data_IF_334244250353
#
_entry.id   IF_334244250353
#
_cell.length_a   1.000
_cell.length_b   1.000
_cell.length_c   1.000
_cell.angle_alpha   90.00
_cell.angle_beta   90.00
_cell.angle_gamma   90.00
#
_symmetry.space_group_name_H-M   'P 1'
#
loop_
_entity.id
_entity.type
_entity.pdbx_description
1 polymer ?
#
# COMPACT_ATOMS: atom_id res chain seq x y z
N UNK A 1 -14.78 27.33 -38.96
CA UNK A 1 -15.73 27.27 -38.39
C UNK A 1 -15.16 25.80 -37.24
N UNK A 2 -15.37 26.13 -35.98
CA UNK A 2 -15.01 25.12 -35.08
C UNK A 2 -16.50 24.36 -35.04
N UNK A 3 -16.11 23.05 -34.94
CA UNK A 3 -17.39 22.24 -34.98
C UNK A 3 -17.91 21.88 -33.68
N UNK A 4 -19.30 22.03 -33.35
CA UNK A 4 -20.06 21.98 -32.50
C UNK A 4 -19.91 20.80 -31.52
N UNK A 5 -19.09 20.02 -31.92
CA UNK A 5 -18.44 19.01 -31.00
C UNK A 5 -17.13 19.35 -29.94
N UNK A 6 -16.24 20.02 -31.22
CA UNK A 6 -15.36 20.76 -30.41
C UNK A 6 -14.87 21.90 -29.46
N UNK A 7 -16.32 22.56 -30.04
CA UNK A 7 -17.18 23.56 -28.98
C UNK A 7 -16.97 23.11 -27.68
N UNK A 8 -17.63 22.36 -27.59
CA UNK A 8 -18.51 21.35 -25.94
C UNK A 8 -17.02 21.08 -25.36
N UNK A 9 -15.89 20.38 -26.58
CA UNK A 9 -14.75 19.78 -25.60
C UNK A 9 -14.03 21.20 -25.35
N UNK A 10 -13.43 22.12 -25.61
CA UNK A 10 -12.73 23.74 -24.93
C UNK A 10 -13.79 23.85 -23.89
N UNK A 11 -15.23 23.99 -24.00
CA UNK A 11 -15.44 24.71 -22.93
C UNK A 11 -15.60 23.92 -21.66
N UNK A 12 -15.53 22.24 -21.80
CA UNK A 12 -15.56 21.75 -20.47
C UNK A 12 -13.94 21.75 -20.30
N UNK A 13 -13.02 21.73 -21.08
CA UNK A 13 -11.68 21.69 -20.62
C UNK A 13 -11.48 23.52 -19.64
N UNK A 14 -11.83 24.49 -20.36
CA UNK A 14 -12.17 25.72 -19.78
C UNK A 14 -12.78 25.73 -18.09
N UNK A 15 -13.69 24.62 -17.78
CA UNK A 15 -14.44 24.57 -16.69
C UNK A 15 -13.72 24.08 -15.46
N UNK A 16 -12.47 23.32 -15.92
CA UNK A 16 -12.18 21.56 -15.04
C UNK A 16 -11.80 22.09 -13.72
N UNK A 17 -11.48 23.74 -13.63
CA UNK A 17 -11.13 24.53 -12.11
C UNK A 17 -12.79 24.46 -11.03
N UNK A 18 -13.22 24.04 -11.73
CA UNK A 18 -14.64 24.29 -10.80
C UNK A 18 -15.35 23.07 -9.95
N UNK A 19 -14.83 21.99 -10.44
CA UNK A 19 -14.53 20.92 -9.51
C UNK A 19 -12.67 20.19 -9.45
N UNK A 20 -12.08 21.32 -8.74
CA UNK A 20 -10.47 20.72 -8.33
C UNK A 20 -10.81 19.81 -7.49
N UNK A 21 -9.70 19.36 -7.79
CA UNK A 21 -8.87 18.24 -6.60
C UNK A 21 -7.18 18.32 -6.16
N UNK A 22 -6.88 18.01 -4.95
CA UNK A 22 -5.39 17.80 -4.70
C UNK A 22 -5.18 16.53 -5.77
N UNK A 23 -3.96 16.26 -6.65
CA UNK A 23 -3.65 15.04 -6.95
C UNK A 23 -3.49 13.78 -6.54
N UNK A 24 -2.46 14.00 -5.45
CA UNK A 24 -2.06 12.84 -4.47
C UNK A 24 -2.99 12.74 -2.81
N UNK A 25 -3.76 13.88 -2.25
CA UNK A 25 -4.49 14.22 -1.74
C UNK A 25 -5.81 14.54 -1.85
N UNK A 26 -6.65 13.55 -2.18
CA UNK A 26 -7.91 13.61 -2.77
C UNK A 26 -8.80 12.53 -2.28
N UNK A 27 -10.38 12.48 -2.29
CA UNK A 27 -11.22 11.17 -1.87
C UNK A 27 -10.87 9.93 -2.74
N UNK A 28 -10.71 9.82 -4.14
CA UNK A 28 -10.41 8.87 -5.08
C UNK A 28 -9.45 8.66 -4.59
N UNK A 29 -8.07 9.10 -4.60
CA UNK A 29 -7.13 8.24 -4.46
C UNK A 29 -6.98 7.98 -2.78
N UNK A 30 -7.75 8.45 -2.23
CA UNK A 30 -7.64 7.68 -0.63
C UNK A 30 -8.20 6.76 -0.86
N UNK A 31 -9.89 6.88 -1.21
CA UNK A 31 -10.58 4.81 -2.06
C UNK A 31 -9.61 4.05 -2.29
N UNK A 32 -9.13 4.52 -3.47
CA UNK A 32 -8.02 3.50 -3.96
C UNK A 32 -6.90 3.27 -3.37
N UNK A 33 -6.76 3.47 -2.47
CA UNK A 33 -5.62 3.24 -1.33
C UNK A 33 -5.77 2.31 -0.77
N UNK A 34 -7.22 2.76 -0.34
CA UNK A 34 -7.66 1.78 0.88
C UNK A 34 -8.43 0.44 0.40
N UNK A 35 -8.36 0.08 -1.12
CA UNK A 35 -8.46 -0.98 -1.65
C UNK A 35 -7.31 -1.31 -2.12
N UNK A 36 -6.11 -1.16 -1.91
CA UNK A 36 -5.06 -1.70 -2.60
C UNK A 36 -4.38 -2.18 -1.25
N UNK A 37 -4.53 -1.62 0.00
CA UNK A 37 -4.09 -1.90 1.43
C UNK A 37 -5.25 -3.05 2.11
N UNK A 38 -6.27 -2.81 1.69
CA UNK A 38 -7.01 -4.10 1.65
C UNK A 38 -6.79 -5.03 0.96
N UNK A 39 -6.58 -5.28 -0.22
CA UNK A 39 -6.71 -6.27 -1.26
C UNK A 39 -4.88 -6.78 -0.97
N UNK A 40 -3.95 -6.05 -0.55
CA UNK A 40 -2.16 -6.70 -0.19
C UNK A 40 -2.60 -7.08 1.71
N UNK A 41 -3.58 -6.69 2.49
CA UNK A 41 -4.01 -7.45 3.71
C UNK A 41 -4.37 -8.80 3.33
N UNK A 42 -5.70 -9.11 2.40
CA UNK A 42 -6.15 -10.44 2.52
C UNK A 42 -5.06 -11.19 1.55
N UNK A 43 -4.29 -10.90 0.70
CA UNK A 43 -3.61 -11.65 0.37
C UNK A 43 -2.33 -12.51 1.41
N UNK A 44 -1.88 -11.84 2.28
CA UNK A 44 -1.31 -12.08 3.40
C UNK A 44 -1.83 -12.75 4.13
N UNK A 45 -3.19 -12.73 4.14
CA UNK A 45 -4.14 -14.01 5.31
C UNK A 45 -4.47 -15.32 4.17
N UNK A 46 -4.06 -15.42 3.14
CA UNK A 46 -4.16 -16.55 1.98
C UNK A 46 -2.95 -16.78 2.10
N UNK A 47 -1.78 -16.27 1.73
CA UNK A 47 -0.51 -16.47 2.09
C UNK A 47 -0.18 -17.55 3.19
N UNK A 48 -0.45 -17.60 4.60
CA UNK A 48 -0.70 -18.03 5.70
C UNK A 48 -1.51 -19.39 5.44
N UNK A 49 -2.55 -19.29 5.04
CA UNK A 49 -3.70 -20.19 5.52
C UNK A 49 -3.32 -21.41 4.33
N UNK A 50 -2.70 -21.16 3.34
CA UNK A 50 -1.70 -22.11 2.58
C UNK A 50 -0.78 -22.79 3.05
N UNK A 51 0.24 -21.93 3.79
CA UNK A 51 1.51 -22.42 4.37
C UNK A 51 1.76 -22.03 5.64
N UNK A 52 0.76 -22.18 6.42
CA UNK A 52 0.93 -21.71 7.71
C UNK A 52 2.42 -21.62 8.52
N UNK A 53 2.87 -23.39 8.43
CA UNK A 53 4.54 -23.43 8.63
C UNK A 53 5.33 -22.54 8.43
N UNK A 54 5.31 -21.46 7.27
CA UNK A 54 6.35 -20.91 6.47
C UNK A 54 6.59 -19.72 7.69
N UNK A 55 5.40 -18.96 8.42
CA UNK A 55 5.50 -17.98 9.21
C UNK A 55 5.97 -18.42 10.79
N UNK A 56 5.48 -19.71 11.00
CA UNK A 56 5.70 -19.76 12.17
C UNK A 56 7.11 -20.45 12.19
N UNK A 57 7.89 -20.50 10.99
CA UNK A 57 8.82 -21.14 10.89
C UNK A 57 9.98 -19.62 10.64
N UNK A 58 9.22 -18.91 10.08
CA UNK A 58 10.30 -17.39 9.81
C UNK A 58 10.37 -16.64 11.05
N UNK A 59 9.32 -16.81 12.06
CA UNK A 59 9.50 -16.43 13.29
C UNK A 59 9.89 -17.50 14.56
N UNK A 60 10.95 -18.27 13.92
CA UNK A 60 11.84 -18.94 15.22
C UNK A 60 11.03 -20.05 15.81
N UNK A 61 9.57 -20.50 15.20
CA UNK A 61 8.66 -21.40 16.00
C UNK A 61 7.41 -20.51 16.95
N UNK A 62 7.33 -19.69 16.94
CA UNK A 62 7.09 -18.71 17.64
C UNK A 62 5.01 -18.21 16.81
N UNK A 63 4.39 -19.54 17.79
CA UNK A 63 2.74 -19.38 17.29
C UNK A 63 2.17 -18.37 17.60
N UNK A 64 3.04 -17.56 18.85
CA UNK A 64 1.94 -16.77 19.63
C UNK A 64 2.29 -15.27 18.86
N UNK A 65 2.97 -14.62 18.48
CA UNK A 65 3.98 -13.78 17.69
C UNK A 65 3.29 -13.91 15.84
N UNK A 66 3.25 -15.37 15.51
CA UNK A 66 2.54 -15.30 14.27
C UNK A 66 0.98 -15.16 14.14
N UNK A 67 0.64 -15.52 15.00
CA UNK A 67 -1.08 -14.96 15.72
C UNK A 67 -1.31 -13.54 15.81
N UNK A 68 -0.32 -12.71 16.55
CA UNK A 68 -0.85 -11.72 16.81
C UNK A 68 -0.37 -11.14 15.62
N UNK A 69 0.85 -11.19 14.08
CA UNK A 69 0.91 -10.69 12.92
C UNK A 69 -0.07 -10.72 12.38
N UNK A 70 -0.94 -12.04 12.12
CA UNK A 70 -1.99 -12.27 11.65
C UNK A 70 -3.07 -10.98 11.71
N UNK A 71 -3.63 -11.06 13.12
CA UNK A 71 -4.59 -10.16 13.81
C UNK A 71 -4.29 -8.87 13.35
N UNK A 72 -2.61 -7.97 13.76
CA UNK A 72 -2.62 -6.98 13.07
C UNK A 72 -3.20 -6.34 11.37
N UNK A 73 -2.89 -7.52 10.07
CA UNK A 73 -3.34 -7.68 8.87
C UNK A 73 -4.99 -7.57 9.01
N UNK A 74 -5.80 -8.06 9.64
CA UNK A 74 -7.01 -8.66 9.89
C UNK A 74 -7.85 -7.24 10.40
N UNK A 75 -7.03 -6.34 11.66
CA UNK A 75 -7.62 -5.12 12.22
C UNK A 75 -7.68 -4.24 10.63
N UNK A 76 -6.21 -4.27 10.22
CA UNK A 76 -5.91 -3.29 9.13
C UNK A 76 -7.03 -3.31 8.11
N UNK A 77 -7.80 -4.54 7.87
CA UNK A 77 -8.78 -4.70 6.64
C UNK A 77 -9.91 -4.19 7.12
N UNK A 78 -10.52 -4.51 8.56
CA UNK A 78 -11.12 -3.63 9.28
C UNK A 78 -11.67 -2.44 9.51
N UNK A 79 -10.88 -2.20 9.63
CA UNK A 79 -10.41 -0.16 9.51
C UNK A 79 -10.35 -0.09 8.17
N UNK A 80 -10.05 -0.63 6.89
CA UNK A 80 -10.31 0.47 5.98
C UNK A 80 -11.38 0.19 5.22
N UNK A 81 -12.45 -0.56 5.99
CA UNK A 81 -13.99 -0.60 5.49
C UNK A 81 -14.41 0.57 6.14
N UNK A 82 -14.00 0.52 7.46
CA UNK A 82 -14.66 1.67 8.78
C UNK A 82 -14.74 2.83 7.91
N UNK A 83 -13.05 2.94 7.09
CA UNK A 83 -13.05 4.55 6.68
C UNK A 83 -13.54 4.74 5.40
N UNK A 84 -13.78 3.73 4.50
CA UNK A 84 -14.64 3.74 3.42
C UNK A 84 -16.01 4.26 3.80
N UNK A 85 -16.51 3.86 4.68
CA UNK A 85 -17.83 4.41 5.47
C UNK A 85 -17.84 6.04 5.81
N UNK A 86 -16.81 6.03 6.86
CA UNK A 86 -16.50 7.19 7.24
C UNK A 86 -16.05 8.40 5.98
N UNK A 87 -15.62 8.04 4.76
CA UNK A 87 -15.29 9.03 3.53
C UNK A 87 -16.88 9.36 2.46
N UNK A 88 -18.10 8.29 3.17
CA UNK A 88 -19.07 8.90 2.83
C UNK A 88 -20.12 9.66 3.68
N UNK A 89 -19.14 10.13 5.08
CA UNK A 89 -20.10 10.66 5.69
C UNK A 89 -20.29 12.24 5.51
N UNK A 90 -22.01 12.91 6.41
CA UNK A 90 -22.40 13.93 5.90
C UNK A 90 -21.56 15.29 4.87
N UNK A 91 -20.19 15.77 5.50
CA UNK A 91 -19.79 16.67 4.97
C UNK A 91 -18.52 16.57 3.82
N UNK A 92 -18.22 15.46 4.30
CA UNK A 92 -17.06 14.62 3.70
C UNK A 92 -16.68 14.75 2.02
N UNK A 93 -17.94 13.89 1.23
CA UNK A 93 -17.81 14.28 -0.13
C UNK A 93 -17.66 15.14 -0.89
N UNK A 94 -18.17 16.16 -0.13
CA UNK A 94 -18.61 17.68 -0.58
C UNK A 94 -17.50 18.92 -0.35
N UNK A 95 -16.97 18.72 1.09
CA UNK A 95 -15.40 19.60 1.88
C UNK A 95 -14.44 19.18 1.65
N UNK A 96 -14.07 17.71 1.17
CA UNK A 96 -13.26 17.26 1.69
C UNK A 96 -12.02 17.75 0.79
N UNK A 97 -12.00 17.21 -0.40
CA UNK A 97 -11.35 17.91 -1.67
C UNK A 97 -11.26 19.15 -1.82
N UNK A 98 -12.05 20.04 -1.38
CA UNK A 98 -12.05 21.51 -1.45
C UNK A 98 -11.24 22.28 -0.78
N UNK A 99 -11.61 21.99 0.83
CA UNK A 99 -10.59 21.93 1.63
C UNK A 99 -9.02 22.38 1.59
N UNK A 100 -8.67 20.99 1.05
CA UNK A 100 -7.06 20.46 0.62
C UNK A 100 -6.66 21.39 -0.78
N UNK A 101 -7.42 21.59 -1.49
CA UNK A 101 -7.58 22.51 -2.52
C UNK A 101 -7.76 24.18 -1.87
N UNK A 102 -8.09 24.62 -1.14
CA UNK A 102 -7.96 26.12 -0.45
C UNK A 102 -7.45 26.14 0.06
N UNK A 103 -6.25 24.90 0.94
CA UNK A 103 -5.37 25.43 1.99
C UNK A 103 -4.19 25.56 0.99
N UNK A 104 -4.12 25.14 -0.22
CA UNK A 104 -3.08 25.15 -0.81
C UNK A 104 -1.42 23.88 -1.11
N UNK A 105 -2.78 22.78 -0.77
CA UNK A 105 -1.79 21.53 -0.53
C UNK A 105 -1.56 20.95 -2.11
N UNK A 106 -2.02 21.35 -3.00
CA UNK A 106 -1.30 21.66 -4.49
C UNK A 106 0.10 21.23 -4.94
N UNK A 107 0.32 22.76 -3.65
CA UNK A 107 2.13 22.49 -3.89
C UNK A 107 2.36 21.77 -3.54
N UNK A 108 2.19 20.49 -2.51
CA UNK A 108 3.52 19.43 -1.66
C UNK A 108 2.60 18.00 -2.44
N UNK A 109 1.50 17.78 -2.38
CA UNK A 109 0.73 17.16 -2.91
C UNK A 109 0.80 16.23 -4.55
N UNK A 110 1.59 16.86 -5.03
CA UNK A 110 1.42 16.78 -6.97
C UNK A 110 0.75 17.19 -7.51
N UNK A 111 0.23 18.18 -7.32
CA UNK A 111 -0.66 19.13 -7.96
C UNK A 111 -1.86 19.50 -7.95
N UNK A 112 -2.61 20.32 -8.78
CA UNK A 112 -3.90 20.54 -8.63
C UNK A 112 -4.28 19.36 -9.86
N UNK A 113 -5.67 19.36 -10.34
CA UNK A 113 -6.76 18.46 -11.15
C UNK A 113 -8.03 18.69 -11.00
N UNK A 114 -8.63 18.88 -11.96
CA UNK A 114 -9.84 19.53 -12.47
C UNK A 114 -10.67 18.58 -13.33
N UNK A 115 -12.10 18.39 -12.75
CA UNK A 115 -12.55 17.84 -13.79
C UNK A 115 -13.12 18.11 -15.20
N UNK A 116 -13.06 17.07 -16.36
CA UNK A 116 -13.28 17.13 -17.71
C UNK A 116 -15.02 16.69 -17.55
N UNK A 117 -16.54 17.70 -17.51
CA UNK A 117 -17.02 16.58 -17.80
C UNK A 117 -17.04 16.25 -19.43
N UNK A 118 -16.55 16.81 -20.61
CA UNK A 118 -16.60 15.95 -21.66
C UNK A 118 -15.59 15.15 -21.76
N UNK A 119 -14.72 14.87 -21.20
CA UNK A 119 -14.25 13.61 -21.34
C UNK A 119 -14.43 12.44 -20.04
N UNK A 120 -15.11 13.12 -18.87
CA UNK A 120 -15.33 12.46 -17.61
C UNK A 120 -13.93 11.83 -17.12
N UNK A 121 -12.84 12.84 -17.07
CA UNK A 121 -11.84 12.27 -16.10
C UNK A 121 -11.03 13.33 -15.73
N UNK A 122 -10.29 13.15 -15.05
CA UNK A 122 -9.61 14.66 -13.97
C UNK A 122 -8.25 14.74 -14.88
N UNK A 123 -8.00 16.16 -15.15
CA UNK A 123 -6.83 16.83 -15.59
C UNK A 123 -6.35 17.48 -14.93
N UNK A 124 -5.01 17.65 -15.27
CA UNK A 124 -4.19 18.88 -14.32
C UNK A 124 -4.61 20.61 -14.80
N UNK A 125 -4.19 20.84 -13.81
CA UNK A 125 -4.55 22.24 -13.70
C UNK A 125 -3.20 23.29 -13.11
N UNK A 126 -3.19 23.70 -14.52
CA UNK A 126 -1.86 24.93 -14.57
C UNK A 126 -1.67 26.12 -13.98
N UNK A 127 -0.19 26.48 -13.25
CA UNK A 127 -0.72 27.67 -12.66
C UNK A 127 -0.98 28.93 -12.79
N UNK A 128 -0.99 29.04 -14.20
CA UNK A 128 -2.23 29.96 -14.57
C UNK A 128 -3.51 30.30 -14.44
N UNK A 129 -3.93 29.03 -14.03
CA UNK A 129 -5.56 28.73 -13.30
C UNK A 129 -5.68 29.17 -11.94
N UNK A 130 -4.73 30.05 -11.34
CA UNK A 130 -5.17 30.36 -9.92
C UNK A 130 -6.67 30.45 -9.16
N UNK A 131 -7.27 30.48 -9.60
CA UNK A 131 -9.32 30.53 -9.90
C UNK A 131 -9.77 28.79 -9.54
N UNK A 132 -8.53 28.01 -9.39
CA UNK A 132 -9.22 26.37 -8.47
C UNK A 132 -9.23 26.75 -7.33
N UNK A 133 -8.58 27.43 -6.10
CA UNK A 133 -8.37 27.76 -4.89
C UNK A 133 -9.37 28.90 -4.62
N UNK A 134 -9.54 29.55 -5.36
CA UNK A 134 -10.57 30.50 -4.86
C UNK A 134 -11.93 30.19 -5.28
N UNK A 135 -11.98 29.06 -6.19
CA UNK A 135 -13.54 29.05 -6.42
C UNK A 135 -14.07 27.36 -5.14
N UNK A 136 -12.87 27.22 -4.66
CA UNK A 136 -13.12 26.24 -3.58
C UNK A 136 -13.32 26.81 -2.16
N UNK A 137 -12.48 27.69 -2.47
CA UNK A 137 -12.82 28.62 -0.81
C UNK A 137 -14.38 29.61 -1.08
N UNK A 138 -14.65 30.14 -2.40
CA UNK A 138 -16.07 30.96 -2.70
C UNK A 138 -17.18 29.43 -1.87
N UNK A 139 -16.95 28.57 -2.66
CA UNK A 139 -18.11 27.36 -1.78
C UNK A 139 -17.50 27.09 -0.59
N UNK A 140 -16.79 27.07 0.08
CA UNK A 140 -16.52 26.82 1.58
C UNK A 140 -17.30 27.73 2.49
N UNK A 141 -16.77 29.01 1.97
CA UNK A 141 -17.32 30.23 2.33
C UNK A 141 -18.78 30.60 1.85
N UNK A 142 -19.61 29.97 1.56
CA UNK A 142 -21.32 29.95 1.27
C UNK A 142 -22.01 29.24 2.65
N UNK A 143 -20.93 28.55 3.21
CA UNK A 143 -21.25 27.68 4.03
C UNK A 143 -21.64 28.67 5.82
N UNK A 144 -22.12 28.33 6.71
CA UNK A 144 -21.75 28.80 8.21
C UNK A 144 -21.08 28.50 8.96
N UNK A 145 -20.57 29.50 9.76
CA UNK A 145 -19.28 29.12 10.42
C UNK A 145 -19.28 28.60 11.22
N UNK A 146 -19.78 27.78 11.80
CA UNK A 146 -20.76 26.55 12.45
C UNK A 146 -20.54 25.08 11.46
N UNK A 147 -21.23 25.07 10.54
CA UNK A 147 -21.45 24.39 9.74
C UNK A 147 -19.58 23.78 8.68
N UNK A 148 -18.72 25.30 8.87
CA UNK A 148 -17.64 25.27 7.92
C UNK A 148 -16.52 24.42 9.22
N UNK A 149 -16.75 24.91 10.84
CA UNK A 149 -16.25 24.28 11.54
C UNK A 149 -16.53 22.79 11.96
N UNK A 150 -17.73 22.43 11.80
CA UNK A 150 -18.27 20.56 11.49
C UNK A 150 -17.85 19.77 10.56
N UNK A 151 -17.73 20.87 8.97
CA UNK A 151 -16.77 20.05 7.83
C UNK A 151 -15.51 19.58 8.33
N UNK A 152 -14.81 20.75 8.73
CA UNK A 152 -13.11 21.06 9.01
C UNK A 152 -13.36 19.60 9.94
N UNK A 153 -14.24 19.34 11.07
CA UNK A 153 -13.52 18.81 12.02
C UNK A 153 -13.68 16.55 11.17
N UNK A 154 -14.52 17.20 10.51
CA UNK A 154 -14.91 15.38 9.68
C UNK A 154 -13.55 15.66 8.97
N UNK A 155 -13.36 16.50 7.83
CA UNK A 155 -12.45 16.21 7.17
C UNK A 155 -11.41 15.86 7.45
N UNK A 156 -10.65 17.15 8.29
CA UNK A 156 -9.32 16.42 9.22
C UNK A 156 -8.96 15.32 9.74
N UNK A 157 -10.33 14.57 11.10
CA UNK A 157 -10.35 13.42 11.22
C UNK A 157 -9.87 12.43 10.50
N UNK A 158 -10.82 12.56 9.25
CA UNK A 158 -10.91 11.15 8.28
C UNK A 158 -9.03 11.68 7.50
N UNK A 159 -8.59 12.13 7.73
CA UNK A 159 -7.00 12.47 7.29
C UNK A 159 -5.74 12.27 7.84
N UNK A 160 -6.13 12.34 8.90
CA UNK A 160 -5.36 12.16 10.36
C UNK A 160 -5.26 10.38 10.39
N UNK A 161 -7.27 9.83 10.33
CA UNK A 161 -7.31 8.35 10.82
C UNK A 161 -6.37 7.71 9.67
N UNK A 162 -6.46 8.69 7.96
CA UNK A 162 -5.99 7.54 6.67
C UNK A 162 -3.74 7.93 7.37
N UNK A 163 -4.01 8.91 7.39
CA UNK A 163 -2.00 8.58 7.70
C UNK A 163 -1.86 7.96 8.55
N UNK A 164 -2.72 7.82 9.93
CA UNK A 164 -2.25 6.73 10.61
C UNK A 164 -2.16 5.37 10.37
N UNK A 165 -3.47 5.03 9.43
CA UNK A 165 -3.94 3.64 9.23
C UNK A 165 -2.69 3.32 7.71
N UNK A 166 -2.49 4.32 6.73
CA UNK A 166 -1.44 3.81 6.15
C UNK A 166 -0.02 3.79 6.51
N UNK A 167 0.53 4.51 7.42
CA UNK A 167 1.65 4.33 8.39
C UNK A 167 1.69 2.94 8.86
N UNK A 168 0.79 1.94 9.24
CA UNK A 168 0.70 1.10 10.24
C UNK A 168 1.06 0.00 8.62
N UNK A 169 0.21 0.42 8.06
CA UNK A 169 -0.36 -0.52 6.93
C UNK A 169 1.59 -0.76 6.56
N UNK A 170 1.97 0.67 6.45
CA UNK A 170 3.86 0.57 6.07
C UNK A 170 4.91 0.16 6.55
N UNK A 171 4.17 0.03 7.97
CA UNK A 171 4.98 -0.67 8.93
C UNK A 171 5.15 -2.14 8.90
N UNK A 172 4.28 -3.18 8.89
CA UNK A 172 3.36 -4.14 8.82
C UNK A 172 3.94 -4.57 7.45
N UNK A 173 3.68 -3.87 5.78
CA UNK A 173 4.20 -4.14 4.72
C UNK A 173 5.84 -4.38 4.60
N UNK A 174 6.75 -3.49 5.66
CA UNK A 174 8.31 -3.81 5.42
C UNK A 174 8.32 -4.94 6.45
N UNK A 175 7.57 -4.84 7.92
CA UNK A 175 8.13 -6.30 7.92
C UNK A 175 7.67 -7.77 7.62
N UNK A 176 6.33 -7.79 6.78
CA UNK A 176 6.55 -8.99 5.78
C UNK A 176 7.24 -9.08 5.17
N UNK A 177 7.76 -8.39 3.95
CA UNK A 177 8.94 -8.24 3.12
C UNK A 177 9.84 -8.67 3.53
N UNK A 178 10.50 -8.20 5.07
CA UNK A 178 11.62 -8.70 5.47
C UNK A 178 11.84 -10.03 5.92
N UNK A 179 10.38 -10.34 6.49
CA UNK A 179 9.99 -12.15 6.46
C UNK A 179 10.14 -13.20 5.67
N UNK A 180 9.46 -12.16 4.71
CA UNK A 180 9.70 -13.18 3.29
C UNK A 180 10.80 -13.57 2.58
N UNK A 181 11.39 -12.32 2.68
CA UNK A 181 12.99 -12.17 2.18
C UNK A 181 13.99 -13.38 3.01
N UNK A 182 14.15 -13.45 4.20
CA UNK A 182 14.51 -14.27 5.00
C UNK A 182 14.43 -15.63 5.17
N UNK A 183 13.28 -16.36 4.77
CA UNK A 183 12.13 -17.45 4.82
C UNK A 183 13.01 -17.91 3.47
N UNK A 184 12.82 -16.73 2.23
CA UNK A 184 13.20 -17.43 1.09
C UNK A 184 15.17 -17.90 0.71
N UNK A 185 15.56 -17.27 1.46
CA UNK A 185 17.13 -16.99 1.76
C UNK A 185 17.32 -18.69 1.93
N UNK A 186 16.44 -19.19 3.33
CA UNK A 186 16.87 -20.20 3.89
C UNK A 186 16.25 -21.18 3.08
N UNK A 187 15.25 -21.42 2.28
CA UNK A 187 14.64 -22.58 1.29
C UNK A 187 15.81 -22.69 0.37
N UNK A 188 16.37 -21.19 -0.32
CA UNK A 188 17.61 -21.15 -1.32
C UNK A 188 19.17 -22.08 -0.68
N UNK A 189 18.91 -22.16 0.36
CA UNK A 189 20.10 -22.45 0.97
C UNK A 189 20.18 -24.25 1.46
N UNK A 190 18.41 -24.56 1.97
CA UNK A 190 18.12 -25.75 2.01
C UNK A 190 18.46 -26.83 0.68
N UNK A 191 17.73 -26.28 -0.54
CA UNK A 191 17.91 -26.76 -1.80
C UNK A 191 19.28 -26.84 -2.50
N UNK A 192 20.57 -26.04 -2.19
CA UNK A 192 21.31 -25.78 -2.43
C UNK A 192 22.29 -27.44 -1.54
N UNK A 193 22.04 -27.13 -0.06
CA UNK A 193 22.72 -28.87 0.35
C UNK A 193 22.22 -29.74 -0.13
N UNK A 194 20.63 -29.82 -0.10
CA UNK A 194 19.98 -31.28 -0.73
C UNK A 194 20.60 -31.42 -2.22
N UNK A 195 20.79 -30.55 -3.01
CA UNK A 195 21.44 -30.59 -4.27
C UNK A 195 22.95 -31.54 -4.51
N UNK A 196 23.49 -30.76 -3.19
CA UNK A 196 24.98 -31.24 -3.25
C UNK A 196 25.38 -32.34 -2.49
N UNK A 197 23.84 -32.57 -1.78
CA UNK A 197 24.16 -33.71 -0.80
C UNK A 197 23.46 -35.18 -1.86
N UNK A 198 22.59 -34.87 -2.87
CA UNK A 198 22.23 -36.10 -4.03
C UNK A 198 23.12 -36.24 -4.61
N UNK A 199 23.91 -35.01 -4.83
CA UNK A 199 25.36 -35.65 -6.25
C UNK A 199 26.54 -36.07 -5.35
N UNK A 200 26.59 -35.98 -4.01
CA UNK A 200 27.61 -36.69 -3.24
C UNK A 200 27.07 -37.48 -2.83
N UNK A 201 26.19 -38.38 -2.53
CA UNK A 201 25.51 -39.53 -2.35
C UNK A 201 25.62 -40.67 -3.68
N UNK A 202 25.38 -40.08 -5.11
CA UNK A 202 25.32 -40.64 -6.02
C UNK A 202 27.21 -40.93 -6.58
N UNK A 203 27.84 -40.13 -6.19
CA UNK A 203 29.32 -40.12 -6.29
C UNK A 203 30.04 -41.49 -5.52
N UNK A 204 29.59 -41.18 -4.27
CA UNK A 204 30.19 -42.00 -3.08
C UNK A 204 29.64 -43.46 -2.90
N UNK A 205 28.55 -43.50 -3.93
CA UNK A 205 27.66 -44.61 -3.72
C UNK A 205 26.91 -44.98 -2.65
N UNK A 206 26.20 -44.04 -2.00
CA UNK A 206 25.54 -43.66 -0.86
C UNK A 206 26.12 -43.76 0.32
N UNK A 207 27.68 -43.10 0.41
CA UNK A 207 28.43 -42.65 1.48
C UNK A 207 29.40 -43.88 1.39
N UNK A 208 29.86 -45.03 0.73
CA UNK A 208 30.33 -45.87 0.87
C UNK A 208 31.71 -45.51 0.63
N UNK A 209 32.14 -44.85 -0.02
CA UNK A 209 33.50 -44.45 -0.57
C UNK A 209 33.19 -42.92 0.00
N UNK A 210 34.16 -42.41 0.32
CA UNK A 210 34.39 -40.74 1.35
C UNK A 210 35.50 -40.00 0.63
N UNK A 211 35.81 -40.19 -0.50
CA UNK A 211 36.96 -39.65 -1.20
C UNK A 211 36.73 -39.04 -2.35
N UNK A 212 35.32 -38.67 -2.69
CA UNK A 212 34.68 -38.39 -3.82
C UNK A 212 34.63 -36.82 -4.00
N UNK A 213 34.39 -36.42 -5.21
CA UNK A 213 34.79 -34.10 -4.99
C UNK A 213 33.83 -33.83 -4.93
N UNK A 214 32.25 -34.85 -4.77
CA UNK A 214 31.15 -34.32 -4.23
C UNK A 214 30.92 -34.47 -2.87
N UNK A 215 31.68 -34.97 -2.47
CA UNK A 215 31.52 -35.29 -0.62
C UNK A 215 32.46 -34.40 -0.45
N UNK A 216 33.60 -33.91 -0.77
CA UNK A 216 34.36 -32.71 0.29
C UNK A 216 33.67 -31.38 -0.74
N UNK A 217 32.82 -31.17 -1.54
CA UNK A 217 31.97 -29.93 -1.74
C UNK A 217 30.84 -29.78 -0.54
N UNK A 218 30.20 -31.23 -0.31
CA UNK A 218 29.07 -31.13 0.74
C UNK A 218 29.93 -31.07 1.86
N UNK A 219 31.05 -31.90 2.84
CA UNK A 219 31.49 -31.11 3.76
C UNK A 219 32.42 -29.91 4.11
N UNK A 220 32.57 -29.27 3.02
CA UNK A 220 33.28 -27.70 2.98
C UNK A 220 31.41 -26.77 3.28
N UNK A 221 30.60 -26.81 2.90
CA UNK A 221 29.19 -26.29 3.05
C UNK A 221 28.73 -26.63 4.45
N UNK A 222 29.03 -27.82 4.76
CA UNK A 222 28.42 -28.35 6.62
C UNK A 222 29.70 -27.30 7.19
N UNK A 223 30.66 -27.50 7.06
CA UNK A 223 31.87 -27.06 7.82
C UNK A 223 31.79 -25.24 8.08
N UNK A 224 31.25 -25.31 7.03
CA UNK A 224 30.84 -23.20 6.74
C UNK A 224 29.68 -22.45 7.30
N UNK A 225 28.51 -23.76 7.58
CA UNK A 225 27.51 -23.45 8.29
C UNK A 225 27.43 -22.90 9.72
N UNK A 226 26.56 -21.95 9.90
CA UNK A 226 26.33 -21.19 11.21
C UNK A 226 26.38 -22.27 12.47
N UNK A 227 26.64 -21.63 13.56
CA UNK A 227 26.59 -22.84 14.39
C UNK A 227 24.92 -23.33 14.97
N UNK A 228 23.99 -22.11 14.79
CA UNK A 228 22.67 -22.16 14.76
C UNK A 228 22.30 -23.00 14.16
N UNK A 229 22.23 -23.40 12.64
CA UNK A 229 22.14 -24.83 11.76
C UNK A 229 21.78 -25.84 12.53
N UNK A 230 22.82 -26.18 13.55
CA UNK A 230 23.15 -27.56 14.28
C UNK A 230 22.33 -27.47 15.84
N UNK A 231 21.54 -26.62 16.31
CA UNK A 231 21.21 -26.69 17.22
C UNK A 231 19.99 -26.56 17.43
N UNK A 232 19.38 -26.68 16.17
CA UNK A 232 17.52 -26.59 16.44
C UNK A 232 17.25 -28.65 16.42
#
# INVERSE_FOLDING_TARGET
MIGAEETKRKKASQLRYKKPIVNNLNLESIREELWDIQGECENVQWYFDTDEDTLINALDGDEDEAYEFKMMFADLCAECDRMRDDLDEEWIPDCFDRFFVAVGAGEDFGGLLGYDTYEQDYFGLSCTEAWAEDESKKVLKRMTKDELIAAARQCFRVYQSFMSLRHRYDCLKASMDILRDQNTGYLQMVKQIEDVYERAEKDSLGFRYLFGKEVGELDRILENMPQEAWVQ
#
